data_IF_964667249801
#
_entry.id   IF_964667249801
#
_cell.length_a   1.000
_cell.length_b   1.000
_cell.length_c   1.000
_cell.angle_alpha   90.00
_cell.angle_beta   90.00
_cell.angle_gamma   90.00
#
_symmetry.space_group_name_H-M   'P 1'
#
loop_
_entity.id
_entity.type
_entity.pdbx_description
1 polymer ?
#
# COMPACT_ATOMS: atom_id res chain seq x y z
N UNK A 1 -16.18 -1.66 14.86
CA UNK A 1 -16.19 0.00 15.10
C UNK A 1 -14.94 0.64 14.36
N UNK A 2 -15.31 1.62 14.05
CA UNK A 2 -14.28 2.67 13.19
C UNK A 2 -13.82 3.74 14.32
N UNK A 3 -13.00 4.17 13.78
CA UNK A 3 -12.21 5.52 14.62
C UNK A 3 -12.21 6.71 13.53
N UNK A 4 -11.66 7.57 13.48
CA UNK A 4 -11.39 8.66 12.84
C UNK A 4 -10.75 9.03 13.34
N UNK A 5 -9.18 9.13 12.47
CA UNK A 5 -7.79 9.81 12.68
C UNK A 5 -8.05 11.08 12.45
N UNK A 6 -8.49 12.41 12.89
CA UNK A 6 -8.15 13.77 12.30
C UNK A 6 -6.41 14.23 12.82
N UNK A 7 -5.98 13.83 13.49
CA UNK A 7 -4.57 14.01 14.08
C UNK A 7 -3.84 12.78 14.28
N UNK A 8 -2.47 12.97 14.04
CA UNK A 8 -1.38 12.05 14.73
C UNK A 8 -1.18 11.77 16.07
N UNK A 9 -1.55 12.54 16.90
CA UNK A 9 -2.20 12.43 18.60
C UNK A 9 -2.86 11.17 18.78
N UNK A 10 -3.82 11.21 17.83
CA UNK A 10 -5.08 10.59 18.27
C UNK A 10 -4.47 8.71 17.80
N UNK A 11 -3.52 8.92 17.40
CA UNK A 11 -3.14 7.16 17.05
C UNK A 11 -2.56 6.32 18.35
N UNK A 12 -1.71 6.88 18.96
CA UNK A 12 -1.14 6.72 20.52
C UNK A 12 -2.82 6.04 21.00
N UNK A 13 -3.39 6.84 21.11
CA UNK A 13 -4.58 5.69 22.43
C UNK A 13 -5.47 5.28 21.55
N UNK A 14 -5.81 4.74 20.13
CA UNK A 14 -6.53 3.82 19.19
C UNK A 14 -5.35 2.35 19.18
N UNK A 15 -4.27 2.91 19.37
CA UNK A 15 -3.19 1.58 18.91
C UNK A 15 -3.17 0.65 20.20
N UNK A 16 -3.29 1.59 21.79
CA UNK A 16 -3.07 1.08 22.88
C UNK A 16 -4.48 0.40 23.34
N UNK A 17 -5.33 0.97 22.65
CA UNK A 17 -6.94 0.64 22.85
C UNK A 17 -7.01 -1.19 22.24
N UNK A 18 -6.75 -1.12 20.95
CA UNK A 18 -6.91 -2.15 19.68
C UNK A 18 -5.93 -3.25 20.77
N UNK A 19 -4.98 -3.24 21.06
CA UNK A 19 -4.24 -3.62 21.97
C UNK A 19 -4.29 -4.70 22.81
N UNK A 20 -4.88 -3.50 23.60
CA UNK A 20 -5.66 -3.96 25.10
C UNK A 20 -6.80 -4.71 24.77
N UNK A 21 -7.58 -4.57 23.54
CA UNK A 21 -8.79 -5.19 23.60
C UNK A 21 -8.30 -6.99 22.23
N UNK A 22 -7.10 -6.73 22.17
CA UNK A 22 -6.43 -7.52 22.06
C UNK A 22 -6.04 -8.91 22.95
N UNK A 23 -6.11 -8.19 24.06
CA UNK A 23 -5.33 -9.25 25.10
C UNK A 23 -3.57 -8.97 25.08
N UNK A 24 -3.37 -8.73 24.53
CA UNK A 24 -1.58 -8.67 24.14
C UNK A 24 -0.69 -7.89 25.21
N UNK A 25 -0.06 -7.78 25.16
CA UNK A 25 0.95 -7.32 26.17
C UNK A 25 2.30 -6.89 25.42
N UNK A 26 2.99 -5.45 25.70
CA UNK A 26 3.81 -4.81 24.68
C UNK A 26 4.90 -5.86 24.51
N UNK A 27 5.53 -7.26 25.44
CA UNK A 27 6.37 -7.53 25.27
C UNK A 27 5.43 -8.67 24.35
N UNK A 28 4.68 -9.03 24.23
CA UNK A 28 3.83 -9.83 23.44
C UNK A 28 3.45 -9.96 22.04
N UNK A 29 3.17 -8.18 21.31
CA UNK A 29 3.18 -7.69 20.76
C UNK A 29 4.56 -7.38 20.38
N UNK A 30 5.71 -7.14 21.02
CA UNK A 30 7.04 -7.26 20.74
C UNK A 30 7.67 -8.52 20.02
N UNK A 31 7.16 -9.44 20.45
CA UNK A 31 7.25 -11.21 20.17
C UNK A 31 6.65 -11.39 18.63
N UNK A 32 5.58 -10.73 18.13
CA UNK A 32 5.39 -11.07 17.05
C UNK A 32 5.84 -10.40 16.15
N UNK A 33 6.26 -8.80 16.42
CA UNK A 33 6.86 -7.98 15.14
C UNK A 33 8.84 -8.44 15.44
N UNK A 34 8.84 -10.02 16.23
CA UNK A 34 10.41 -9.62 15.47
C UNK A 34 11.24 -8.90 17.11
N UNK A 35 10.66 -8.33 17.65
CA UNK A 35 11.67 -7.29 18.26
C UNK A 35 11.70 -7.10 19.56
N UNK A 36 12.71 -6.07 20.47
CA UNK A 36 13.01 -6.09 21.34
C UNK A 36 11.49 -5.12 22.49
N UNK A 37 10.81 -5.40 23.54
CA UNK A 37 9.54 -4.69 24.35
C UNK A 37 10.25 -3.57 24.22
N UNK A 38 11.46 -2.98 24.68
CA UNK A 38 11.66 -1.63 24.27
C UNK A 38 11.74 -0.52 22.70
N UNK A 39 11.66 -1.59 21.50
CA UNK A 39 11.41 -0.98 20.62
C UNK A 39 10.29 -0.62 20.28
N UNK A 40 9.02 -2.16 20.71
CA UNK A 40 7.75 -2.00 20.55
C UNK A 40 7.37 -0.56 22.01
N UNK A 41 7.66 -0.49 23.08
CA UNK A 41 7.56 0.39 24.05
C UNK A 41 7.33 1.98 23.12
N UNK A 42 8.56 2.34 22.69
CA UNK A 42 9.62 3.41 22.14
C UNK A 42 8.58 3.85 20.62
N UNK A 43 7.83 2.77 20.08
CA UNK A 43 6.82 2.64 19.18
C UNK A 43 5.15 3.06 19.65
N UNK A 44 5.09 2.60 20.63
CA UNK A 44 3.88 2.96 21.04
C UNK A 44 3.64 4.13 21.67
N UNK A 45 4.89 4.58 22.27
CA UNK A 45 4.79 6.20 22.94
C UNK A 45 4.73 7.05 21.96
N UNK A 46 5.38 6.97 20.90
CA UNK A 46 5.26 7.92 19.90
C UNK A 46 4.85 7.39 17.89
N UNK A 47 3.61 6.48 17.62
CA UNK A 47 3.79 5.98 16.57
C UNK A 47 3.77 6.94 15.52
N UNK A 48 3.62 7.97 15.33
CA UNK A 48 3.60 9.43 14.97
C UNK A 48 5.15 9.34 14.04
N UNK A 49 6.16 8.69 14.95
CA UNK A 49 7.91 9.24 14.51
C UNK A 49 8.38 7.65 13.92
N UNK A 50 7.29 6.54 13.78
CA UNK A 50 7.66 5.16 12.99
C UNK A 50 7.36 5.86 11.10
N UNK A 51 8.23 4.66 10.64
CA UNK A 51 8.02 4.47 9.59
C UNK A 51 6.21 4.20 9.17
N UNK A 52 5.92 4.22 8.09
CA UNK A 52 4.16 4.24 7.89
C UNK A 52 4.51 1.98 7.79
N UNK A 53 5.14 1.98 7.18
CA UNK A 53 5.33 0.64 7.05
C UNK A 53 5.61 -0.18 8.31
N UNK A 54 6.23 0.15 9.12
CA UNK A 54 6.04 -0.59 10.79
C UNK A 54 4.82 -0.25 11.20
N UNK A 55 4.07 1.17 10.97
CA UNK A 55 3.08 1.13 12.03
C UNK A 55 2.07 0.33 11.17
N UNK A 56 1.94 0.13 9.99
CA UNK A 56 1.31 -1.19 8.99
C UNK A 56 1.42 -2.66 9.76
N UNK A 57 2.76 -2.87 9.81
CA UNK A 57 2.95 -4.22 10.73
C UNK A 57 2.08 -4.36 12.08
N UNK A 58 2.38 -3.43 12.69
CA UNK A 58 1.67 -3.53 14.05
C UNK A 58 -0.10 -3.05 13.75
N UNK A 59 -0.58 -2.49 12.84
CA UNK A 59 -2.49 -2.46 12.60
C UNK A 59 -2.45 -4.17 12.31
N UNK A 60 -1.42 -4.98 11.84
CA UNK A 60 -1.77 -6.51 10.60
C UNK A 60 -1.85 -7.06 12.11
N UNK A 61 -0.71 -7.21 13.23
CA UNK A 61 -1.05 -7.99 14.33
C UNK A 61 -1.57 -7.63 15.34
N UNK A 62 -2.55 -6.55 15.36
CA UNK A 62 -3.84 -5.90 15.96
C UNK A 62 -5.09 -6.23 15.09
N UNK A 63 -5.42 -6.84 13.79
CA UNK A 63 -6.49 -7.00 13.38
C UNK A 63 -7.15 -6.03 13.22
N UNK A 64 -6.25 -4.62 12.79
CA UNK A 64 -7.08 -3.58 12.10
C UNK A 64 -6.40 -3.13 10.93
N UNK A 65 -6.99 -2.37 10.15
CA UNK A 65 -7.39 -1.82 8.79
C UNK A 65 -7.01 -0.67 8.58
N UNK A 66 -6.63 -0.02 7.78
CA UNK A 66 -6.30 1.29 7.46
C UNK A 66 -7.91 1.33 6.49
N UNK A 67 -8.25 2.49 5.83
CA UNK A 67 -9.56 2.71 5.16
C UNK A 67 -9.08 4.48 4.68
N UNK A 68 -8.62 4.83 3.30
CA UNK A 68 -8.65 6.24 2.70
C UNK A 68 -9.85 6.49 2.32
N UNK A 69 -10.55 7.80 2.34
CA UNK A 69 -11.77 8.05 1.86
C UNK A 69 -11.18 9.32 1.45
N UNK A 70 -11.87 10.13 0.31
CA UNK A 70 -11.98 11.20 -0.51
C UNK A 70 -12.99 11.95 0.53
N UNK A 71 -12.33 12.97 1.16
CA UNK A 71 -13.49 14.30 2.14
C UNK A 71 -14.26 14.95 1.02
N UNK A 72 -15.59 15.08 1.27
CA UNK A 72 -16.84 15.54 -0.14
C UNK A 72 -16.38 17.12 0.09
N UNK A 73 -15.58 17.70 0.12
CA UNK A 73 -15.43 18.70 0.28
C UNK A 73 -14.93 19.44 -0.67
N UNK A 74 -14.49 19.10 -2.10
CA UNK A 74 -14.44 19.67 -3.36
C UNK A 74 -14.38 18.48 -4.95
N UNK A 75 -15.74 18.13 -4.54
CA UNK A 75 -16.30 17.36 -5.60
C UNK A 75 -17.26 18.20 -6.55
N UNK A 76 -17.55 19.61 -6.68
CA UNK A 76 -18.17 20.29 -7.28
C UNK A 76 -17.49 21.37 -8.29
N UNK A 77 -16.27 20.82 -8.62
CA UNK A 77 -15.54 22.12 -9.60
C UNK A 77 -14.93 21.47 -10.22
N UNK A 78 -14.84 20.20 -11.10
CA UNK A 78 -14.25 19.57 -12.23
C UNK A 78 -14.98 20.01 -13.22
N UNK A 79 -15.13 21.46 -13.84
CA UNK A 79 -15.47 21.58 -14.95
C UNK A 79 -14.82 21.16 -16.16
N UNK A 80 -14.79 20.17 -16.81
CA UNK A 80 -14.08 19.14 -17.85
C UNK A 80 -14.76 20.19 -18.70
N UNK A 81 -13.83 21.47 -19.80
CA UNK A 81 -14.23 22.10 -20.58
C UNK A 81 -14.82 21.25 -22.00
N UNK A 82 -16.03 21.65 -21.90
CA UNK A 82 -17.16 20.91 -23.30
C UNK A 82 -16.48 21.84 -24.77
N UNK A 83 -15.27 22.30 -24.55
CA UNK A 83 -15.45 22.30 -26.30
C UNK A 83 -14.05 21.66 -26.86
N UNK A 84 -14.31 20.19 -27.22
CA UNK A 84 -13.24 19.32 -27.73
C UNK A 84 -14.48 19.19 -28.69
N UNK A 85 -13.92 19.82 -30.57
CA UNK A 85 -14.81 19.76 -31.09
C UNK A 85 -14.75 18.32 -31.45
N UNK A 86 -15.95 17.64 -31.38
CA UNK A 86 -15.57 16.34 -32.34
C UNK A 86 -15.87 16.20 -33.46
N UNK A 87 -14.72 16.36 -33.96
CA UNK A 87 -14.76 15.69 -35.41
C UNK A 87 -15.07 14.48 -35.91
N UNK A 88 -16.36 14.74 -36.29
CA UNK A 88 -17.38 13.64 -37.20
C UNK A 88 -17.48 14.17 -38.51
N UNK A 89 -16.59 13.51 -38.88
CA UNK A 89 -16.96 13.53 -40.81
C UNK A 89 -16.46 11.79 -41.25
N UNK A 90 -17.58 11.27 -41.72
CA UNK A 90 -17.34 10.00 -42.16
C UNK A 90 -16.98 9.56 -42.95
N UNK A 91 -16.20 8.95 -43.25
CA UNK A 91 -15.72 8.22 -44.57
C UNK A 91 -15.18 6.47 -43.89
N UNK A 92 -16.30 6.02 -44.09
CA UNK A 92 -16.71 4.34 -44.48
C UNK A 92 -14.69 4.36 -45.63
N UNK A 93 -14.64 2.68 -45.68
CA UNK A 93 -14.14 1.69 -46.32
C UNK A 93 -13.21 0.80 -45.68
N UNK A 94 -13.36 -0.43 -45.70
CA UNK A 94 -13.08 -1.50 -46.23
C UNK A 94 -12.16 -2.33 -44.90
N UNK A 95 -13.22 -3.18 -43.90
CA UNK A 95 -11.91 -4.49 -43.40
C UNK A 95 -11.61 -4.85 -44.17
N UNK A 96 -9.88 -5.21 -44.12
CA UNK A 96 -9.23 -6.38 -44.73
C UNK A 96 -9.82 -7.57 -43.96
N UNK A 97 -10.52 -8.92 -45.03
CA UNK A 97 -10.55 -10.37 -43.73
C UNK A 97 -9.14 -10.78 -43.43
N UNK A 98 -9.26 -10.65 -41.78
CA UNK A 98 -7.94 -11.16 -41.37
C UNK A 98 -7.85 -12.72 -41.27
N UNK A 99 -7.65 -13.45 -42.56
CA UNK A 99 -6.85 -14.99 -43.03
C UNK A 99 -5.72 -15.49 -41.31
N UNK A 100 -6.17 -16.34 -40.79
CA UNK A 100 -5.37 -16.99 -39.37
C UNK A 100 -4.54 -18.06 -40.15
N UNK A 101 -3.32 -17.87 -40.12
CA UNK A 101 -2.36 -18.95 -39.65
C UNK A 101 -1.74 -19.24 -38.83
N UNK A 102 -2.00 -20.97 -37.89
CA UNK A 102 -1.40 -21.39 -36.84
C UNK A 102 0.09 -21.34 -36.88
N UNK A 103 0.78 -22.04 -35.24
CA UNK A 103 2.18 -21.27 -34.89
C UNK A 103 2.87 -21.84 -35.58
N UNK A 104 4.36 -21.38 -35.01
CA UNK A 104 5.54 -22.42 -34.82
C UNK A 104 6.89 -22.01 -34.08
N UNK A 105 7.44 -22.66 -33.66
CA UNK A 105 8.35 -22.66 -31.61
C UNK A 105 9.35 -22.21 -32.06
N UNK A 106 10.00 -21.53 -30.85
CA UNK A 106 10.72 -21.59 -30.27
C UNK A 106 12.40 -21.51 -30.53
N UNK A 107 13.35 -20.64 -29.73
CA UNK A 107 14.38 -21.26 -29.08
C UNK A 107 14.93 -19.92 -28.81
N UNK A 108 15.52 -19.43 -27.22
CA UNK A 108 16.74 -19.80 -26.27
C UNK A 108 17.39 -18.36 -26.29
N UNK A 109 17.87 -18.65 -25.17
CA UNK A 109 18.90 -16.95 -24.90
C UNK A 109 20.36 -17.66 -25.04
N UNK A 110 21.00 -16.69 -24.92
CA UNK A 110 22.00 -16.83 -23.19
C UNK A 110 22.37 -15.52 -22.54
N UNK A 111 22.74 -15.53 -21.35
CA UNK A 111 23.09 -14.49 -19.96
C UNK A 111 24.85 -14.68 -20.67
N UNK A 112 25.24 -13.71 -19.33
CA UNK A 112 26.34 -13.67 -18.92
C UNK A 112 26.80 -12.59 -17.30
N UNK A 113 27.25 -13.01 -16.61
CA UNK A 113 27.17 -12.92 -14.62
C UNK A 113 28.08 -12.21 -14.34
N UNK A 114 27.94 -11.94 -12.97
CA UNK A 114 28.17 -11.78 -11.60
C UNK A 114 28.74 -9.81 -11.99
N UNK A 115 28.67 -9.13 -10.57
CA UNK A 115 28.90 -9.46 -9.00
C UNK A 115 27.91 -8.65 -8.16
N UNK A 116 27.59 -8.76 -6.88
CA UNK A 116 27.50 -7.91 -5.74
C UNK A 116 27.04 -8.55 -5.13
N UNK A 117 27.61 -8.89 -3.44
CA UNK A 117 27.22 -8.62 -2.19
C UNK A 117 26.00 -9.01 -1.66
N UNK A 118 26.49 -9.85 -0.96
CA UNK A 118 24.95 -10.12 0.15
C UNK A 118 24.99 -8.99 1.04
N UNK A 119 23.39 -8.35 0.91
CA UNK A 119 23.32 -7.18 1.60
C UNK A 119 22.45 -7.80 3.28
N UNK A 120 22.93 -7.92 3.89
CA UNK A 120 22.71 -7.98 5.00
C UNK A 120 21.39 -7.03 5.42
N UNK A 121 20.05 -7.85 5.59
CA UNK A 121 18.86 -7.30 5.51
C UNK A 121 18.75 -6.59 7.20
N UNK A 122 19.08 -5.20 7.10
CA UNK A 122 19.25 -4.48 8.32
C UNK A 122 17.81 -3.85 8.45
N UNK A 123 16.88 -4.66 8.97
CA UNK A 123 15.08 -4.17 9.03
C UNK A 123 15.23 -3.21 9.82
N UNK A 124 15.57 -1.65 9.11
CA UNK A 124 15.26 -0.60 9.88
C UNK A 124 14.28 -0.66 11.30
N UNK A 125 14.52 -0.98 11.68
CA UNK A 125 13.79 -1.02 13.11
C UNK A 125 13.92 -0.04 14.11
#
# INVERSE_FOLDING_TARGET
MGYQVKTLSQLRPILLGFRKAAGLTQAAMAAHLGVTQQTYAQLEANPAAVSVERLFKVMRVLGVNLMLTRTAENAGNVVYPQDAPSKTALAEEHMPEYNVPKPTARKKSPTPAKRAAAAKKRENW
#
